data_IF_986261215791
#
_entry.id   IF_986261215791
#
_cell.length_a   1.000
_cell.length_b   1.000
_cell.length_c   1.000
_cell.angle_alpha   90.00
_cell.angle_beta   90.00
_cell.angle_gamma   90.00
#
_symmetry.space_group_name_H-M   'P 1'
#
loop_
_entity.id
_entity.type
_entity.pdbx_description
1 polymer ?
#
# COMPACT_ATOMS: atom_id res chain seq x y z
N UNK A 1 7.90 47.29 -22.75
CA UNK A 1 7.76 45.89 -22.76
C UNK A 1 6.55 45.63 -23.37
N UNK A 2 6.25 45.37 -24.54
CA UNK A 2 4.70 44.61 -24.78
C UNK A 2 4.54 43.52 -23.72
N UNK A 3 3.05 43.53 -23.57
CA UNK A 3 2.66 42.36 -22.86
C UNK A 3 2.71 41.21 -23.88
N UNK A 4 3.05 40.21 -23.27
CA UNK A 4 2.74 39.08 -24.58
C UNK A 4 1.37 38.55 -23.77
N UNK A 5 0.42 38.42 -24.44
CA UNK A 5 -1.05 38.10 -24.62
C UNK A 5 -0.59 36.56 -24.57
N UNK A 6 -1.33 35.96 -23.36
CA UNK A 6 -1.61 34.43 -23.14
C UNK A 6 -2.59 34.41 -23.91
N UNK A 7 -2.49 32.70 -24.64
CA UNK A 7 -3.40 32.06 -25.60
C UNK A 7 -3.23 31.05 -25.43
N UNK A 8 -4.32 30.80 -25.94
CA UNK A 8 -5.18 28.41 -25.76
C UNK A 8 -4.13 27.74 -26.94
N UNK A 9 -3.51 27.15 -26.89
CA UNK A 9 -3.18 26.32 -28.50
C UNK A 9 -4.19 25.95 -28.78
N UNK A 10 -5.53 25.56 -27.94
CA UNK A 10 -6.26 24.37 -28.60
C UNK A 10 -7.25 24.86 -29.43
N UNK A 11 -7.27 26.06 -28.88
CA UNK A 11 -8.45 26.87 -29.46
C UNK A 11 -8.18 28.48 -30.33
N UNK A 12 -7.31 28.96 -30.32
CA UNK A 12 -6.38 29.87 -30.40
C UNK A 12 -6.92 31.16 -29.66
N UNK A 13 -7.93 30.78 -28.68
CA UNK A 13 -8.17 32.19 -28.22
C UNK A 13 -7.41 33.08 -26.84
N UNK A 14 -7.35 34.60 -27.08
CA UNK A 14 -6.22 35.08 -26.19
C UNK A 14 -7.10 35.38 -24.98
N UNK A 15 -6.41 35.75 -24.02
CA UNK A 15 -6.56 36.20 -22.42
C UNK A 15 -5.61 37.15 -22.31
N UNK A 16 -6.20 38.14 -21.54
CA UNK A 16 -5.38 39.37 -20.87
C UNK A 16 -4.66 38.73 -19.70
N UNK A 17 -4.47 37.66 -19.04
CA UNK A 17 -3.66 37.12 -17.90
C UNK A 17 -3.58 35.27 -17.89
N UNK A 18 -2.92 35.16 -17.33
CA UNK A 18 -2.78 33.95 -17.11
C UNK A 18 -4.12 33.16 -16.46
N UNK A 19 -4.62 33.55 -15.29
CA UNK A 19 -5.71 33.18 -14.60
C UNK A 19 -6.66 32.92 -15.44
N UNK A 20 -7.52 33.49 -16.12
CA UNK A 20 -8.46 33.91 -17.67
C UNK A 20 -7.99 32.37 -18.32
N UNK A 21 -6.66 32.02 -18.59
CA UNK A 21 -6.46 31.03 -19.37
C UNK A 21 -6.77 30.12 -19.21
N UNK A 22 -6.55 29.61 -17.27
CA UNK A 22 -6.70 28.69 -16.76
C UNK A 22 -7.98 28.12 -16.73
N UNK A 23 -8.59 28.90 -16.31
CA UNK A 23 -10.12 28.96 -16.15
C UNK A 23 -10.90 28.88 -17.35
N UNK A 24 -10.69 29.19 -18.26
CA UNK A 24 -10.77 28.62 -20.25
C UNK A 24 -10.42 27.14 -20.20
N UNK A 25 -9.15 26.46 -20.00
CA UNK A 25 -8.48 25.18 -19.62
C UNK A 25 -9.21 24.33 -18.79
N UNK A 26 -10.10 24.93 -18.12
CA UNK A 26 -10.71 24.26 -16.88
C UNK A 26 -12.36 23.92 -17.56
N UNK A 27 -12.64 24.86 -17.78
CA UNK A 27 -14.19 25.08 -18.58
C UNK A 27 -14.37 24.59 -19.84
N UNK A 28 -13.46 25.01 -21.17
CA UNK A 28 -13.84 24.76 -22.78
C UNK A 28 -13.18 23.59 -22.84
N UNK A 29 -11.85 22.85 -22.32
CA UNK A 29 -11.59 21.71 -22.72
C UNK A 29 -11.42 20.30 -22.14
N UNK A 30 -12.18 20.53 -21.21
CA UNK A 30 -12.59 19.50 -19.92
C UNK A 30 -12.72 18.15 -20.78
N UNK A 31 -13.07 17.94 -22.06
CA UNK A 31 -13.53 17.00 -22.96
C UNK A 31 -12.05 16.72 -23.75
N UNK A 32 -11.08 17.11 -23.85
CA UNK A 32 -9.56 16.46 -23.99
C UNK A 32 -8.29 16.82 -23.16
N UNK A 33 -8.65 17.09 -21.94
CA UNK A 33 -7.90 16.65 -21.02
C UNK A 33 -8.32 15.37 -20.95
N UNK A 34 -8.42 13.97 -21.47
CA UNK A 34 -8.08 13.02 -21.25
C UNK A 34 -6.02 13.55 -20.92
N UNK A 35 -6.29 14.43 -19.45
CA UNK A 35 -5.20 13.90 -18.79
C UNK A 35 -4.49 12.79 -19.22
N UNK A 36 -3.77 12.54 -20.34
CA UNK A 36 -3.01 11.33 -20.02
C UNK A 36 -2.34 11.22 -18.71
N UNK A 37 -3.28 10.31 -18.05
CA UNK A 37 -3.11 10.08 -16.59
C UNK A 37 -1.55 9.16 -16.44
N UNK A 38 -0.36 10.49 -16.81
CA UNK A 38 1.06 9.76 -17.09
C UNK A 38 1.48 9.12 -15.40
N UNK A 39 1.44 7.91 -15.65
CA UNK A 39 1.42 7.37 -14.26
C UNK A 39 2.60 7.43 -13.61
N UNK A 40 3.11 8.10 -12.20
CA UNK A 40 4.31 7.97 -12.02
C UNK A 40 4.76 6.85 -11.36
N UNK A 41 5.35 6.23 -12.43
CA UNK A 41 5.94 4.93 -11.85
C UNK A 41 7.29 5.14 -10.90
N UNK A 42 6.73 4.71 -9.78
CA UNK A 42 7.82 4.81 -8.65
C UNK A 42 8.36 3.38 -8.58
N UNK A 43 9.54 3.43 -9.57
CA UNK A 43 10.68 2.33 -9.30
C UNK A 43 11.16 2.69 -8.14
N UNK A 44 10.86 1.79 -6.93
CA UNK A 44 11.31 1.34 -5.46
C UNK A 44 12.39 0.43 -5.70
N UNK A 45 14.23 0.25 -6.28
CA UNK A 45 14.39 -1.34 -6.28
C UNK A 45 15.14 -1.30 -4.48
N UNK A 46 13.74 -1.87 -3.58
CA UNK A 46 14.22 -2.78 -2.67
C UNK A 46 14.95 -3.73 -3.91
N UNK A 47 16.28 -4.01 -3.75
CA UNK A 47 16.71 -5.44 -4.40
C UNK A 47 16.12 -6.86 -4.12
N UNK A 48 15.38 -6.95 -3.17
CA UNK A 48 14.48 -8.36 -2.74
C UNK A 48 13.23 -8.27 -3.01
N UNK A 49 12.49 -7.25 -3.69
CA UNK A 49 11.28 -7.07 -4.21
C UNK A 49 11.05 -6.65 -5.91
N UNK A 50 11.85 -6.54 -6.30
CA UNK A 50 11.61 -5.88 -8.28
C UNK A 50 10.61 -5.76 -8.63
N UNK A 51 9.65 -5.06 -7.37
CA UNK A 51 8.42 -4.62 -7.78
C UNK A 51 8.09 -3.88 -8.37
N UNK A 52 7.20 -3.07 -9.26
CA UNK A 52 7.07 -1.44 -9.50
C UNK A 52 5.47 -1.42 -9.27
N UNK A 53 5.59 -0.36 -8.50
CA UNK A 53 4.09 0.90 -7.96
C UNK A 53 3.93 1.77 -9.10
N UNK A 54 3.28 1.57 -10.28
CA UNK A 54 2.50 2.45 -10.12
C UNK A 54 1.09 3.54 -9.86
N UNK A 55 1.61 5.32 -9.09
CA UNK A 55 0.63 5.91 -8.80
C UNK A 55 -0.01 6.30 -9.68
N UNK A 56 -1.32 6.20 -9.57
CA UNK A 56 -2.36 7.44 -10.75
C UNK A 56 -2.78 8.90 -10.01
N UNK A 57 -2.60 9.82 -10.43
CA UNK A 57 -3.38 10.68 -9.51
C UNK A 57 -4.83 10.59 -9.50
N UNK A 58 -5.18 11.26 -8.46
CA UNK A 58 -6.99 10.81 -8.22
C UNK A 58 -7.61 11.96 -8.75
N UNK A 59 -8.74 11.90 -8.37
CA UNK A 59 -10.08 13.24 -8.98
C UNK A 59 -9.79 14.79 -8.73
N UNK A 60 -8.71 14.34 -7.11
CA UNK A 60 -8.76 15.56 -6.36
C UNK A 60 -7.14 16.17 -6.88
N UNK A 61 -7.17 15.89 -7.88
CA UNK A 61 -5.28 15.89 -8.56
C UNK A 61 -4.07 15.48 -7.60
N UNK A 62 -4.67 15.51 -6.56
CA UNK A 62 -3.21 15.24 -5.69
C UNK A 62 -2.91 13.34 -6.01
N UNK A 63 -1.38 12.79 -5.50
CA UNK A 63 -0.54 11.28 -5.36
C UNK A 63 -1.31 11.46 -4.03
N UNK A 64 -1.50 10.36 -3.75
CA UNK A 64 -1.76 9.27 -1.97
C UNK A 64 -0.62 8.53 -1.94
N UNK A 65 -0.02 8.41 -1.01
CA UNK A 65 0.74 7.45 -0.32
C UNK A 65 0.32 5.99 -0.28
N UNK A 66 0.25 5.17 -0.98
CA UNK A 66 0.13 3.76 -1.20
C UNK A 66 0.38 2.68 -0.20
N UNK A 67 0.82 3.58 1.18
CA UNK A 67 1.41 2.50 2.30
C UNK A 67 -0.08 2.73 3.67
N UNK A 68 -0.33 1.51 4.34
CA UNK A 68 -1.20 1.52 5.10
C UNK A 68 -1.05 2.75 6.55
N UNK A 69 -1.78 3.30 6.93
CA UNK A 69 -1.38 4.18 8.09
C UNK A 69 -0.40 5.77 7.50
N UNK A 70 -0.30 5.66 6.67
CA UNK A 70 0.25 7.13 6.33
C UNK A 70 -0.59 7.85 5.13
N UNK A 71 -1.16 9.28 5.79
CA UNK A 71 -2.25 9.96 4.80
C UNK A 71 -1.67 10.85 3.67
N UNK A 72 -0.12 10.70 4.03
CA UNK A 72 1.17 11.84 3.00
C UNK A 72 0.36 12.30 1.49
N UNK A 73 -0.23 13.35 0.88
CA UNK A 73 0.00 13.15 -0.78
C UNK A 73 0.44 14.90 -0.58
N UNK A 74 0.17 14.39 -2.32
CA UNK A 74 1.45 15.74 -2.88
C UNK A 74 0.32 15.89 -4.07
N UNK A 75 1.09 17.46 -4.97
CA UNK A 75 0.47 17.77 -6.29
C UNK A 75 1.25 16.60 -7.71
N UNK A 76 2.44 16.99 -6.94
CA UNK A 76 3.52 16.77 -7.82
C UNK A 76 4.16 15.10 -7.52
N UNK A 77 4.15 14.06 -8.43
CA UNK A 77 3.98 12.62 -8.51
C UNK A 77 5.74 12.63 -7.49
N UNK A 78 6.61 13.45 -8.14
CA UNK A 78 8.31 13.06 -7.93
C UNK A 78 8.23 13.44 -6.55
N UNK A 79 7.83 14.40 -5.62
CA UNK A 79 7.77 14.83 -4.25
C UNK A 79 7.27 13.51 -3.81
N UNK A 80 5.89 13.03 -4.22
CA UNK A 80 5.80 11.46 -3.48
C UNK A 80 6.68 10.79 -3.35
N UNK A 81 7.11 10.25 -4.67
CA UNK A 81 8.14 9.27 -5.11
C UNK A 81 9.29 9.14 -3.82
N UNK A 82 9.61 10.55 -3.71
CA UNK A 82 10.92 10.80 -2.75
C UNK A 82 9.82 10.19 -1.35
N UNK A 83 9.29 10.85 -1.00
CA UNK A 83 8.69 10.34 0.14
C UNK A 83 8.30 9.04 0.44
N UNK A 84 7.90 8.27 -0.27
CA UNK A 84 7.68 6.69 -0.39
C UNK A 84 9.16 5.60 -0.45
N UNK A 85 10.20 6.43 -1.02
CA UNK A 85 11.42 6.04 -0.82
C UNK A 85 12.10 6.49 0.25
N UNK A 86 11.48 7.43 1.25
CA UNK A 86 12.36 7.48 2.78
C UNK A 86 12.44 6.51 3.40
N UNK A 87 13.49 6.78 4.64
CA UNK A 87 13.85 5.42 5.75
C UNK A 87 12.73 5.16 6.15
N UNK A 88 11.66 5.73 6.31
CA UNK A 88 10.64 5.40 7.46
C UNK A 88 9.24 4.69 6.75
N UNK A 89 9.59 4.54 5.32
CA UNK A 89 8.81 3.97 3.97
C UNK A 89 9.44 3.12 3.27
N UNK A 90 10.45 2.80 3.06
CA UNK A 90 11.45 1.69 2.71
C UNK A 90 11.25 0.60 3.15
N UNK A 91 11.25 0.07 4.31
CA UNK A 91 11.29 -0.90 5.18
C UNK A 91 9.19 -1.49 4.75
N UNK A 92 8.22 -0.95 4.53
CA UNK A 92 7.48 -0.76 4.66
C UNK A 92 6.58 -1.05 2.31
N UNK A 93 7.03 -1.17 2.12
CA UNK A 93 7.20 -1.17 0.53
C UNK A 93 7.15 -2.92 0.23
N UNK A 94 6.14 -3.29 1.05
CA UNK A 94 5.84 -4.78 0.58
C UNK A 94 3.95 -5.09 0.51
N UNK A 95 3.68 -5.74 0.47
CA UNK A 95 1.98 -6.06 -0.36
C UNK A 95 1.16 -5.92 0.72
N UNK A 96 1.83 -6.28 2.09
CA UNK A 96 1.17 -6.87 3.55
C UNK A 96 0.76 -5.16 4.08
N UNK A 97 1.74 -4.08 3.20
CA UNK A 97 1.90 -2.95 4.15
C UNK A 97 0.94 -1.51 3.27
N UNK A 98 0.51 -2.70 1.96
CA UNK A 98 0.03 -2.03 0.72
C UNK A 98 -1.74 -1.18 1.52
N UNK A 99 -2.25 0.05 1.38
CA UNK A 99 -3.87 0.43 1.35
C UNK A 99 -4.26 -0.61 0.43
N UNK A 100 -5.85 -1.02 0.78
CA UNK A 100 -6.38 -2.23 0.30
C UNK A 100 -6.92 -1.51 -1.37
N UNK A 101 -6.76 -0.62 -1.30
CA UNK A 101 -6.64 -0.50 -2.73
C UNK A 101 -6.07 -0.05 -3.47
N UNK A 102 -4.94 -0.74 -3.60
CA UNK A 102 -3.69 -0.92 -4.20
C UNK A 102 -3.90 -2.29 -5.07
N UNK A 103 -4.12 -2.22 -6.40
CA UNK A 103 -4.38 -2.94 -7.23
C UNK A 103 -3.50 -4.06 -8.07
N UNK A 104 -3.20 -5.26 -7.69
CA UNK A 104 -2.48 -6.31 -8.74
C UNK A 104 -2.61 -6.31 -10.43
N UNK A 105 -1.42 -5.58 -10.73
CA UNK A 105 -1.21 -5.60 -12.36
C UNK A 105 -1.10 -6.80 -12.87
N UNK A 106 -1.47 -8.33 -13.46
CA UNK A 106 -0.34 -9.02 -13.44
C UNK A 106 -0.46 -9.13 -14.97
N UNK A 107 0.85 -8.40 -15.56
CA UNK A 107 0.94 -8.52 -17.51
C UNK A 107 1.85 -10.06 -17.51
N UNK A 108 1.02 -10.37 -18.18
CA UNK A 108 1.46 -11.58 -19.02
C UNK A 108 2.35 -10.51 -20.25
N UNK A 109 4.03 -10.72 -20.45
CA UNK A 109 4.71 -10.23 -21.17
C UNK A 109 6.01 -11.44 -20.95
N UNK A 110 6.40 -11.54 -21.85
CA UNK A 110 7.94 -12.14 -21.63
C UNK A 110 8.70 -11.73 -20.60
N UNK A 111 8.36 -12.51 -19.13
CA UNK A 111 9.14 -12.02 -18.27
C UNK A 111 8.28 -11.24 -17.01
N UNK A 112 7.45 -12.01 -16.84
CA UNK A 112 6.37 -11.50 -15.53
C UNK A 112 6.89 -11.01 -14.36
N UNK A 113 6.70 -9.76 -14.74
CA UNK A 113 6.84 -8.54 -13.38
C UNK A 113 5.93 -8.27 -13.25
N UNK A 114 5.56 -8.58 -11.77
CA UNK A 114 4.34 -7.72 -10.76
C UNK A 114 4.13 -6.76 -11.30
N UNK A 115 3.11 -5.68 -11.29
CA UNK A 115 3.06 -4.14 -11.39
C UNK A 115 1.24 -3.60 -10.33
N UNK A 116 1.82 -3.02 -9.40
CA UNK A 116 1.14 -2.30 -8.65
C UNK A 116 0.31 -1.35 -9.41
N UNK A 117 -0.95 -1.27 -9.32
CA UNK A 117 -1.63 0.46 -9.26
C UNK A 117 -2.26 0.52 -8.48
N UNK A 118 -1.81 1.97 -7.75
CA UNK A 118 -2.32 2.62 -7.09
C UNK A 118 -3.47 3.63 -7.42
N UNK A 119 -4.56 3.89 -6.88
CA UNK A 119 -5.45 5.42 -7.32
C UNK A 119 -6.51 5.39 -6.06
N UNK A 120 -6.17 6.78 -5.20
CA UNK A 120 -7.60 6.49 -4.33
C UNK A 120 -8.35 6.78 -4.32
N UNK A 121 -9.57 5.79 -4.49
CA UNK A 121 -10.61 6.17 -4.55
C UNK A 121 -11.47 7.00 -3.36
N UNK A 122 -11.96 8.11 -3.61
CA UNK A 122 -12.60 9.24 -2.67
C UNK A 122 -14.35 8.61 -2.72
N UNK A 123 -14.93 8.27 -1.24
CA UNK A 123 -16.20 7.74 -1.42
C UNK A 123 -16.96 8.21 -2.67
N UNK A 124 -17.72 7.68 -3.56
CA UNK A 124 -18.48 8.33 -4.12
C UNK A 124 -19.68 9.49 -3.78
N UNK A 125 -20.17 9.12 -2.47
CA UNK A 125 -20.57 10.24 -1.73
C UNK A 125 -20.22 11.64 -1.43
N UNK A 126 -19.36 11.91 -1.69
CA UNK A 126 -18.35 13.09 -1.38
C UNK A 126 -19.01 13.96 -2.39
N UNK A 127 -20.61 14.57 -2.67
CA UNK A 127 -20.35 15.69 -3.20
C UNK A 127 -19.63 16.85 -2.96
N UNK A 128 -19.02 17.40 -3.62
CA UNK A 128 -18.36 18.64 -3.67
C UNK A 128 -19.41 19.53 -3.40
N UNK A 129 -19.80 20.41 -2.20
CA UNK A 129 -20.62 21.23 -2.02
C UNK A 129 -19.88 22.48 -2.43
N UNK A 130 -20.16 22.46 -3.82
CA UNK A 130 -19.57 24.01 -4.20
C UNK A 130 -20.04 25.46 -3.72
N UNK A 131 -21.22 25.47 -2.96
CA UNK A 131 -22.08 26.54 -2.12
C UNK A 131 -21.19 27.05 -1.90
N UNK A 132 -20.29 27.16 -0.86
CA UNK A 132 -19.69 28.02 0.14
C UNK A 132 -17.88 28.47 -0.52
N UNK A 133 -17.82 28.94 -1.49
CA UNK A 133 -16.98 29.99 -2.05
C UNK A 133 -17.88 31.19 -1.06
N UNK A 134 -17.34 31.64 0.26
CA UNK A 134 -17.38 32.40 1.14
C UNK A 134 -16.67 33.19 0.68
N UNK A 135 -16.90 34.44 0.57
CA UNK A 135 -16.28 35.80 -0.31
C UNK A 135 -15.29 36.03 1.51
N UNK A 136 -14.44 35.48 1.62
CA UNK A 136 -13.22 35.39 2.46
C UNK A 136 -12.49 37.30 2.46
N UNK A 137 -13.11 38.41 3.31
CA UNK A 137 -12.41 39.55 3.19
C UNK A 137 -11.23 39.48 3.50
N UNK A 138 -10.31 40.10 2.76
CA UNK A 138 -8.96 40.41 2.47
C UNK A 138 -8.45 40.22 4.18
N UNK A 139 -7.81 39.53 4.77
CA UNK A 139 -7.09 39.31 5.98
C UNK A 139 -5.60 40.09 6.16
N UNK A 140 -5.68 41.59 7.15
CA UNK A 140 -4.29 42.39 6.60
C UNK A 140 -3.32 41.33 7.33
N UNK A 141 -1.95 41.93 6.56
CA UNK A 141 -0.84 41.49 6.73
C UNK A 141 -0.07 41.75 7.97
N UNK A 142 0.41 40.57 8.91
CA UNK A 142 1.24 40.71 10.23
C UNK A 142 2.67 41.10 9.79
N UNK A 143 2.67 42.28 10.53
CA UNK A 143 3.63 43.14 10.71
C UNK A 143 5.28 42.43 11.32
N UNK A 144 6.36 42.45 11.00
CA UNK A 144 7.66 42.11 11.68
C UNK A 144 7.38 41.95 12.66
N UNK A 145 7.93 41.02 13.81
CA UNK A 145 8.14 41.29 15.31
C UNK A 145 9.29 39.74 15.24
N UNK A 146 10.40 40.52 14.74
CA UNK A 146 11.63 39.38 15.67
C UNK A 146 11.50 39.30 17.50
N UNK A 147 11.95 38.18 18.26
CA UNK A 147 12.63 38.29 19.26
C UNK A 147 12.90 36.80 19.88
N UNK A 148 13.76 36.19 20.32
CA UNK A 148 14.20 35.46 21.66
C UNK A 148 13.88 33.92 21.27
N UNK A 149 15.19 33.25 21.22
CA UNK A 149 15.56 32.41 22.09
C UNK A 149 15.19 32.26 23.33
N UNK A 150 14.88 30.64 23.93
CA UNK A 150 15.25 30.45 25.17
C UNK A 150 15.13 28.64 25.31
N UNK A 151 17.01 28.58 25.39
CA UNK A 151 17.05 26.71 25.52
C UNK A 151 16.20 26.44 26.67
N UNK A 152 15.34 25.30 27.25
CA UNK A 152 15.65 24.05 28.42
C UNK A 152 15.86 23.06 28.04
N UNK A 153 16.65 22.59 28.65
CA UNK A 153 17.15 21.62 28.98
C UNK A 153 15.76 21.11 29.87
N UNK A 154 15.34 19.60 29.70
CA UNK A 154 14.78 18.80 30.55
C UNK A 154 14.68 17.15 30.79
N UNK A 155 16.51 17.02 31.14
CA UNK A 155 16.66 15.62 31.87
C UNK A 155 15.47 15.10 32.47
N UNK A 156 15.29 13.66 32.41
CA UNK A 156 14.31 12.54 33.24
C UNK A 156 14.39 11.61 32.50
N UNK A 157 16.00 10.63 33.19
CA UNK A 157 15.99 9.83 34.04
C UNK A 157 15.00 8.17 34.04
N UNK A 158 15.72 7.23 33.68
CA UNK A 158 15.64 5.77 34.16
C UNK A 158 13.99 5.26 34.15
N UNK A 159 14.49 3.93 33.47
CA UNK A 159 13.97 2.67 34.54
C UNK A 159 14.19 1.61 33.76
N UNK A 160 14.82 0.85 34.68
CA UNK A 160 15.75 -0.35 33.93
C UNK A 160 14.14 -1.31 34.85
N UNK A 161 13.76 -2.50 33.64
CA UNK A 161 13.56 -3.28 34.31
C UNK A 161 13.91 -4.53 33.64
N UNK A 162 14.96 -5.59 34.01
CA UNK A 162 15.20 -6.58 33.09
C UNK A 162 14.05 -8.02 33.44
N UNK A 163 13.33 -8.31 32.28
CA UNK A 163 12.86 -9.21 32.63
C UNK A 163 13.51 -10.78 32.27
N UNK A 164 14.12 -11.40 33.18
CA UNK A 164 14.61 -13.17 32.68
C UNK A 164 13.77 -13.42 31.95
N UNK A 165 13.99 -14.05 31.04
CA UNK A 165 12.89 -15.22 29.93
C UNK A 165 13.98 -16.43 30.02
N UNK A 166 13.53 -17.34 30.64
CA UNK A 166 14.32 -18.80 31.02
C UNK A 166 14.66 -19.22 29.63
N UNK A 167 15.56 -19.68 29.36
CA UNK A 167 16.55 -20.36 28.27
C UNK A 167 15.84 -21.64 27.94
N UNK A 168 15.90 -22.21 27.00
CA UNK A 168 15.59 -23.84 26.97
C UNK A 168 16.75 -24.45 26.75
N UNK A 169 16.72 -26.14 27.46
CA UNK A 169 18.12 -26.43 27.73
C UNK A 169 18.58 -26.62 25.70
N UNK A 170 19.75 -26.70 25.86
CA UNK A 170 20.48 -27.14 24.63
C UNK A 170 20.75 -28.89 24.60
N UNK A 171 20.09 -29.19 23.80
CA UNK A 171 20.43 -30.92 23.46
C UNK A 171 21.15 -30.98 22.08
N UNK A 172 22.69 -30.88 22.80
CA UNK A 172 23.72 -31.08 21.63
C UNK A 172 23.31 -32.82 21.34
N UNK A 173 22.74 -32.86 19.82
CA UNK A 173 23.26 -34.09 19.53
C UNK A 173 24.13 -33.98 18.00
N UNK A 174 25.61 -34.09 18.26
CA UNK A 174 26.17 -34.79 17.40
C UNK A 174 25.76 -35.99 16.22
N UNK A 175 25.37 -36.02 15.76
CA UNK A 175 24.97 -37.23 14.59
C UNK A 175 25.81 -36.93 13.39
N UNK A 176 26.77 -36.73 13.05
CA UNK A 176 27.38 -36.86 11.09
C UNK A 176 26.59 -38.44 10.56
N UNK A 177 25.68 -37.92 10.06
CA UNK A 177 24.68 -39.56 9.06
C UNK A 177 24.01 -38.74 8.27
N UNK A 178 24.41 -38.64 6.84
CA UNK A 178 24.60 -38.04 5.34
C UNK A 178 22.90 -39.23 5.23
N UNK A 179 21.91 -38.61 5.75
CA UNK A 179 20.68 -39.44 5.76
C UNK A 179 19.89 -38.97 4.23
N UNK A 180 19.33 -39.47 3.79
CA UNK A 180 18.49 -39.47 1.97
C UNK A 180 17.43 -38.38 2.35
N UNK A 181 17.65 -37.66 1.11
CA UNK A 181 16.46 -36.69 1.23
C UNK A 181 15.03 -37.09 1.33
N UNK A 182 14.42 -38.32 1.58
CA UNK A 182 13.18 -38.28 2.33
C UNK A 182 13.00 -37.57 3.39
N UNK A 183 13.04 -37.60 4.03
CA UNK A 183 12.83 -36.64 5.33
C UNK A 183 12.48 -35.56 5.18
N UNK A 184 12.82 -34.71 3.80
CA UNK A 184 12.19 -32.72 3.41
C UNK A 184 10.50 -32.96 3.19
N UNK A 185 10.38 -33.82 2.74
CA UNK A 185 9.08 -33.78 2.31
C UNK A 185 7.76 -34.49 3.40
N UNK A 186 8.47 -35.44 4.33
CA UNK A 186 7.72 -35.42 5.40
C UNK A 186 7.43 -34.30 6.11
N UNK A 187 8.68 -33.74 6.58
CA UNK A 187 8.73 -32.31 7.72
C UNK A 187 7.55 -31.25 6.69
N UNK A 188 7.55 -31.60 5.52
CA UNK A 188 7.02 -30.21 5.09
C UNK A 188 5.27 -30.63 4.93
N UNK A 189 5.26 -31.79 4.34
CA UNK A 189 3.46 -32.23 4.62
C UNK A 189 2.98 -32.04 6.21
N UNK A 190 3.89 -32.35 7.09
CA UNK A 190 4.08 -32.26 8.76
C UNK A 190 3.85 -30.73 9.06
N UNK A 191 4.38 -29.60 8.86
CA UNK A 191 4.21 -28.10 8.64
C UNK A 191 2.90 -27.73 8.23
N UNK A 192 2.83 -28.62 6.56
CA UNK A 192 1.28 -27.87 6.42
C UNK A 192 0.17 -28.96 6.98
N UNK A 193 0.19 -30.24 7.78
CA UNK A 193 -1.16 -30.58 8.14
C UNK A 193 -1.18 -29.62 9.85
N UNK A 194 0.37 -29.04 10.39
CA UNK A 194 -0.23 -28.14 11.07
C UNK A 194 -0.74 -26.77 11.29
N UNK A 195 -0.35 -25.68 9.99
CA UNK A 195 -0.51 -25.01 9.65
C UNK A 195 -2.29 -24.79 9.42
N UNK A 196 -2.77 -26.53 8.39
CA UNK A 196 -3.98 -26.51 8.40
C UNK A 196 -5.23 -26.31 9.61
N UNK A 197 -4.73 -27.09 10.44
CA UNK A 197 -5.00 -27.32 12.10
C UNK A 197 -5.03 -26.03 12.89
N UNK A 198 -4.44 -25.03 13.19
CA UNK A 198 -4.09 -24.14 13.18
C UNK A 198 -5.16 -22.83 12.64
N UNK A 199 -5.29 -23.00 11.37
CA UNK A 199 -6.59 -22.14 10.59
C UNK A 199 -7.84 -22.33 10.72
N UNK A 200 -8.00 -24.04 10.91
CA UNK A 200 -9.12 -24.45 11.36
C UNK A 200 -9.88 -24.34 12.68
N UNK A 201 -9.04 -24.28 13.45
CA UNK A 201 -9.21 -24.06 14.69
C UNK A 201 -9.39 -22.18 14.95
N UNK A 202 -8.45 -21.40 14.43
CA UNK A 202 -8.88 -19.84 14.08
C UNK A 202 -10.34 -19.93 13.80
N UNK A 203 -10.13 -20.52 12.64
CA UNK A 203 -12.04 -20.08 12.10
C UNK A 203 -13.26 -20.71 12.68
N UNK A 204 -12.87 -21.89 13.59
CA UNK A 204 -13.85 -22.35 14.85
C UNK A 204 -13.88 -21.57 15.62
N UNK A 205 -12.43 -21.27 16.02
CA UNK A 205 -13.06 -19.95 17.40
C UNK A 205 -13.50 -18.67 16.95
N UNK A 206 -13.08 -17.97 15.32
CA UNK A 206 -13.85 -16.48 15.24
C UNK A 206 -15.71 -16.74 15.06
N UNK A 207 -16.11 -17.89 14.72
CA UNK A 207 -17.09 -18.24 14.21
C UNK A 207 -18.02 -18.42 15.54
N UNK A 208 -17.69 -18.81 16.69
CA UNK A 208 -17.94 -18.71 17.97
C UNK A 208 -18.01 -17.41 18.71
N UNK A 209 -17.34 -16.66 18.42
CA UNK A 209 -16.88 -15.33 19.01
C UNK A 209 -18.36 -14.10 18.34
N UNK A 210 -18.78 -14.62 17.12
CA UNK A 210 -19.50 -13.65 16.32
C UNK A 210 -20.55 -13.93 16.47
N UNK A 211 -21.68 -13.30 17.49
CA UNK A 211 -23.24 -13.40 17.31
C UNK A 211 -24.18 -13.56 16.30
N UNK A 212 -23.42 -12.69 15.00
CA UNK A 212 -24.28 -12.23 13.81
C UNK A 212 -23.68 -13.29 12.59
N UNK A 213 -22.72 -14.39 13.26
CA UNK A 213 -22.12 -15.02 11.75
C UNK A 213 -23.19 -16.16 11.14
N UNK A 214 -23.21 -16.21 9.60
CA UNK A 214 -23.76 -16.85 9.14
C UNK A 214 -22.94 -18.38 8.83
N UNK A 215 -23.69 -19.73 9.64
CA UNK A 215 -22.66 -20.40 9.81
C UNK A 215 -23.00 -20.97 8.32
N UNK A 216 -24.02 -20.73 7.20
CA UNK A 216 -23.93 -21.63 6.23
C UNK A 216 -22.81 -20.87 5.34
N UNK A 217 -22.46 -19.71 5.01
CA UNK A 217 -21.01 -19.25 5.09
C UNK A 217 -19.78 -19.36 5.69
N UNK A 218 -20.01 -19.82 6.96
CA UNK A 218 -19.04 -20.13 7.31
C UNK A 218 -18.47 -21.67 7.59
N UNK A 219 -19.56 -22.92 7.09
CA UNK A 219 -19.77 -23.71 6.58
C UNK A 219 -18.94 -23.96 4.88
N UNK A 220 -19.47 -23.28 4.09
CA UNK A 220 -18.66 -22.97 2.64
C UNK A 220 -17.43 -22.63 2.66
N UNK A 221 -17.29 -21.84 3.50
CA UNK A 221 -15.03 -21.35 3.85
C UNK A 221 -14.51 -22.83 4.80
N UNK A 222 -14.78 -23.04 5.64
CA UNK A 222 -14.23 -23.99 6.01
C UNK A 222 -14.41 -25.48 4.30
N UNK A 223 -15.00 -26.12 4.18
CA UNK A 223 -14.90 -26.61 2.98
C UNK A 223 -13.86 -25.78 1.85
N UNK A 224 -13.99 -24.92 1.27
CA UNK A 224 -13.23 -24.38 0.17
C UNK A 224 -11.37 -24.72 1.02
N UNK A 225 -11.58 -24.16 2.33
CA UNK A 225 -9.98 -24.39 2.96
C UNK A 225 -10.06 -26.04 2.83
N UNK A 226 -10.76 -27.08 3.29
CA UNK A 226 -10.28 -28.27 3.39
C UNK A 226 -9.91 -28.83 1.16
N UNK A 227 -10.95 -28.40 1.09
CA UNK A 227 -10.26 -28.70 -0.72
C UNK A 227 -9.11 -27.97 -1.09
N UNK A 228 -8.46 -26.75 -0.78
CA UNK A 228 -7.34 -26.26 -0.76
C UNK A 228 -6.15 -27.26 0.04
N UNK A 229 -6.34 -27.70 1.08
CA UNK A 229 -5.47 -28.60 1.82
C UNK A 229 -5.17 -29.61 1.28
N UNK A 230 -6.39 -30.35 0.79
CA UNK A 230 -6.56 -31.86 0.06
C UNK A 230 -5.58 -31.90 -1.18
N UNK A 231 -5.82 -30.60 -1.69
CA UNK A 231 -5.56 -30.32 -3.31
C UNK A 231 -3.67 -30.40 -3.11
N UNK A 232 -3.27 -29.33 -1.90
CA UNK A 232 -1.81 -29.33 -1.75
C UNK A 232 -1.41 -30.45 -1.00
N UNK A 233 -1.94 -31.52 -0.24
CA UNK A 233 -1.06 -32.44 0.00
C UNK A 233 -0.96 -33.74 -1.02
N UNK A 234 -1.85 -33.94 -2.16
CA UNK A 234 -2.25 -34.10 -3.53
C UNK A 234 -0.80 -33.88 -4.06
N UNK A 235 -0.19 -32.61 -4.73
CA UNK A 235 0.76 -32.19 -4.88
C UNK A 235 1.99 -32.87 -4.67
N UNK A 236 2.01 -33.00 -3.29
CA UNK A 236 3.62 -33.10 -2.64
C UNK A 236 3.63 -34.05 -2.60
N UNK A 237 2.48 -35.40 -2.66
CA UNK A 237 2.80 -36.75 -2.95
C UNK A 237 3.35 -37.01 -4.41
N UNK A 238 2.13 -36.05 -5.35
CA UNK A 238 3.04 -36.58 -6.78
C UNK A 238 4.69 -36.01 -6.84
N UNK A 239 5.04 -35.15 -6.20
CA UNK A 239 6.14 -34.76 -6.11
C UNK A 239 7.18 -35.87 -5.65
N UNK A 240 6.92 -36.31 -4.36
CA UNK A 240 7.79 -37.85 -4.22
C UNK A 240 7.99 -38.87 -5.32
N UNK A 241 7.27 -39.08 -6.47
CA UNK A 241 7.04 -40.12 -6.65
C UNK A 241 6.47 -41.01 -6.71
N UNK A 242 5.94 -41.33 -4.85
CA UNK A 242 4.83 -42.13 -4.55
C UNK A 242 3.30 -42.12 -5.73
N UNK A 243 3.77 -42.79 -6.60
CA UNK A 243 2.27 -42.62 -7.64
C UNK A 243 1.21 -43.95 -6.55
N UNK A 244 0.19 -43.47 -6.51
CA UNK A 244 -0.91 -43.51 -5.61
C UNK A 244 -1.50 -44.90 -5.92
#
# INVERSE_FOLDING_TARGET
MPDIPFWCQKCHQQFPNLEQKEQHMKGSHRHTNSVKRVPTKISAVAPQFGEHIKLRRSKDFYYYCPIRGCDYRDQKGSVLKQHCLSTTHQPLLCKENFKKEVKKEVKRKMGAFESFTYQHILPSDFKFDHSDVDSRPASPSPADSSVNDQANDTQTSNTTSASRSPSPPSTSSANKRKAEPATANEDLMASLRAEYKKRLHEEMMESLADKGVDFKESARRREEMREWFEEGMRMLREVDGVEV
#
